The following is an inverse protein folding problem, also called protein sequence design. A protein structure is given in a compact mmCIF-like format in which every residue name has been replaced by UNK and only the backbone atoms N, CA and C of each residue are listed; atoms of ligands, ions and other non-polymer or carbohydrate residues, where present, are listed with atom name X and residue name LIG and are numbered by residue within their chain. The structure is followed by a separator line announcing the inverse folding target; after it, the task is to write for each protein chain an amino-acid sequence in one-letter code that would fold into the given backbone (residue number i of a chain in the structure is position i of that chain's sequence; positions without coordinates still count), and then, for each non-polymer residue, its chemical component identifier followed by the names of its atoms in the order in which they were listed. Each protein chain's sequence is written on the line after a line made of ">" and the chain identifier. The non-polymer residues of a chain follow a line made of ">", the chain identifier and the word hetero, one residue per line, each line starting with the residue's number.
data_IF_684149152826
#
_entry.id   IF_684149152826
#
_cell.length_a   1.000
_cell.length_b   1.000
_cell.length_c   1.000
_cell.angle_alpha   90.00
_cell.angle_beta   90.00
_cell.angle_gamma   90.00
#
_symmetry.space_group_name_H-M   'P 1'
#
loop_
_entity.id
_entity.type
_entity.pdbx_description
1 polymer ?
#
# COMPACT_ATOMS: atom_id res chain seq x y z
N UNK A 1 16.75 -5.20 -2.13
CA UNK A 1 15.88 -6.09 -3.39
C UNK A 1 14.52 -5.03 -3.15
N UNK A 2 13.91 -4.45 -4.03
CA UNK A 2 12.67 -3.97 -4.27
C UNK A 2 11.53 -5.16 -4.70
N UNK A 3 10.37 -5.37 -4.33
CA UNK A 3 9.70 -5.80 -4.96
C UNK A 3 8.36 -5.01 -5.40
N UNK A 4 7.51 -6.03 -6.24
CA UNK A 4 6.30 -4.99 -6.73
C UNK A 4 4.95 -4.88 -5.79
N UNK A 5 4.00 -4.80 -6.02
CA UNK A 5 2.92 -4.33 -5.01
C UNK A 5 2.24 -5.46 -4.65
N UNK A 6 2.00 -6.18 -5.63
CA UNK A 6 1.53 -7.76 -6.29
C UNK A 6 1.93 -8.76 -5.55
N UNK A 7 3.34 -8.54 -4.80
CA UNK A 7 4.25 -9.69 -4.27
C UNK A 7 4.14 -9.15 -2.64
N UNK A 8 4.24 -7.56 -2.56
CA UNK A 8 4.04 -7.52 -1.17
C UNK A 8 2.46 -8.05 -0.76
N UNK A 9 1.60 -7.34 -1.28
CA UNK A 9 0.19 -7.88 -0.60
C UNK A 9 0.24 -9.42 -1.06
N UNK A 10 1.13 -10.17 -1.84
CA UNK A 10 0.83 -11.40 -1.32
C UNK A 10 1.93 -11.72 0.00
N UNK A 11 2.93 -11.03 0.56
CA UNK A 11 2.92 -11.75 1.69
C UNK A 11 2.29 -10.74 3.14
N UNK A 12 1.86 -9.48 2.79
CA UNK A 12 0.76 -8.95 3.39
C UNK A 12 -0.48 -10.32 3.86
N UNK A 13 -0.64 -10.72 3.00
CA UNK A 13 -1.84 -11.76 3.08
C UNK A 13 -1.42 -12.86 3.93
N UNK A 14 -0.47 -13.52 3.60
CA UNK A 14 0.32 -14.50 4.27
C UNK A 14 0.72 -14.40 5.96
N UNK A 15 0.86 -13.44 6.27
CA UNK A 15 0.80 -12.94 7.77
C UNK A 15 -0.43 -12.19 8.64
N UNK A 16 -1.62 -12.49 7.42
CA UNK A 16 -2.96 -11.80 8.05
C UNK A 16 -3.05 -10.15 8.11
N UNK A 17 -2.08 -9.66 7.24
CA UNK A 17 -2.44 -7.96 6.99
C UNK A 17 -3.26 -7.93 6.23
N UNK A 18 -4.90 -7.31 6.38
CA UNK A 18 -5.94 -7.15 5.75
C UNK A 18 -4.91 -6.38 4.51
N UNK A 19 -5.41 -6.82 3.03
CA UNK A 19 -5.40 -6.27 1.58
C UNK A 19 -6.61 -6.71 0.49
N UNK A 20 -7.09 -5.67 -0.46
CA UNK A 20 -7.92 -6.16 -0.98
C UNK A 20 -7.63 -7.07 -1.94
N UNK A 21 -8.48 -8.26 -2.15
CA UNK A 21 -7.79 -9.27 -3.46
C UNK A 21 -7.89 -8.71 -4.62
N UNK A 22 -6.57 -9.21 -5.74
CA UNK A 22 -6.09 -8.63 -6.62
C UNK A 22 -5.35 -10.13 -7.28
N UNK A 23 -5.70 -9.73 -8.37
CA UNK A 23 -4.46 -10.73 -9.48
C UNK A 23 -3.27 -10.17 -10.46
N UNK A 24 -2.07 -10.63 -10.49
CA UNK A 24 -1.52 -10.42 -11.45
C UNK A 24 -1.60 -10.32 -12.83
N UNK A 25 -1.07 -9.62 -13.84
CA UNK A 25 -1.73 -10.27 -15.01
C UNK A 25 -0.60 -9.22 -15.66
N UNK A 26 -0.18 -10.79 -17.01
CA UNK A 26 1.03 -10.58 -17.70
C UNK A 26 0.89 -10.09 -19.12
N UNK A 27 -0.58 -10.62 -19.19
CA UNK A 27 -1.63 -10.08 -20.94
C UNK A 27 -2.68 -9.62 -20.30
N UNK A 28 -3.35 -8.75 -21.45
CA UNK A 28 -4.35 -8.66 -21.43
C UNK A 28 -5.79 -10.07 -21.01
N UNK A 29 -5.73 -11.02 -21.46
CA UNK A 29 -6.16 -11.78 -21.30
C UNK A 29 -6.48 -12.42 -19.44
N UNK A 30 -5.20 -12.35 -19.37
CA UNK A 30 -5.06 -12.61 -17.54
C UNK A 30 -6.14 -11.40 -16.93
N UNK A 31 -5.82 -10.05 -17.18
CA UNK A 31 -6.28 -8.82 -16.47
C UNK A 31 -7.53 -9.38 -16.68
N UNK A 32 -8.36 -9.80 -17.86
CA UNK A 32 -10.06 -9.81 -17.62
C UNK A 32 -10.07 -11.17 -16.92
N UNK A 33 -9.84 -12.19 -16.82
CA UNK A 33 -10.12 -13.29 -16.06
C UNK A 33 -9.78 -13.11 -14.95
N UNK A 34 -8.79 -11.87 -14.39
CA UNK A 34 -8.29 -11.49 -12.98
C UNK A 34 -10.09 -11.01 -12.37
N UNK A 35 -10.57 -10.46 -13.52
CA UNK A 35 -12.26 -9.93 -13.40
C UNK A 35 -12.93 -10.77 -12.72
N UNK A 36 -12.89 -12.25 -13.38
CA UNK A 36 -13.97 -13.28 -13.39
C UNK A 36 -13.66 -14.01 -11.67
N UNK A 37 -12.26 -14.17 -11.35
CA UNK A 37 -11.36 -14.70 -10.02
C UNK A 37 -12.02 -13.51 -9.42
N UNK A 38 -12.26 -12.23 -9.19
CA UNK A 38 -12.44 -11.28 -8.03
C UNK A 38 -14.05 -11.08 -7.57
N UNK A 39 -14.68 -11.48 -9.15
CA UNK A 39 -16.25 -11.74 -9.20
C UNK A 39 -16.79 -10.42 -8.69
N UNK A 40 -16.32 -9.86 -9.49
CA UNK A 40 -16.74 -7.85 -8.96
C UNK A 40 -17.22 -6.95 -10.28
N UNK A 41 -18.00 -6.82 -10.79
CA UNK A 41 -17.34 -5.56 -12.18
C UNK A 41 -16.47 -4.85 -11.81
N UNK A 42 -16.42 -4.03 -10.64
CA UNK A 42 -15.82 -2.83 -10.05
C UNK A 42 -13.94 -3.29 -10.02
N UNK A 43 -13.34 -2.60 -10.85
CA UNK A 43 -11.53 -3.10 -10.60
C UNK A 43 -10.68 -1.89 -10.51
N UNK A 44 -9.23 -1.90 -9.92
CA UNK A 44 -8.47 -1.20 -10.41
C UNK A 44 -7.76 -1.61 -11.11
N UNK A 45 -6.98 -1.19 -11.96
CA UNK A 45 -5.51 -1.91 -12.92
C UNK A 45 -4.86 -1.12 -12.75
N UNK A 46 -3.82 -1.21 -12.34
CA UNK A 46 -2.48 -0.97 -11.23
C UNK A 46 -1.34 -1.13 -12.08
N UNK A 47 -0.37 -0.30 -13.25
CA UNK A 47 1.07 -0.63 -13.63
C UNK A 47 1.77 -0.91 -12.40
N UNK A 48 2.69 -1.95 -12.51
CA UNK A 48 3.59 -2.74 -11.94
C UNK A 48 5.27 -2.34 -11.91
N UNK A 49 5.19 -1.31 -11.22
CA UNK A 49 6.91 -0.74 -11.55
C UNK A 49 7.13 -0.31 -10.17
N UNK A 50 8.69 -0.28 -10.14
CA UNK A 50 9.35 0.03 -8.94
C UNK A 50 9.88 1.35 -8.84
N UNK A 51 8.21 2.12 -8.55
CA UNK A 51 8.83 3.63 -8.84
C UNK A 51 7.19 3.98 -7.82
N UNK A 52 7.17 5.19 -6.71
CA UNK A 52 5.79 5.58 -6.41
C UNK A 52 4.93 6.66 -7.60
N UNK A 53 4.12 7.12 -7.10
CA UNK A 53 3.72 8.24 -7.97
C UNK A 53 2.58 7.88 -9.25
N UNK A 54 2.18 6.52 -9.46
CA UNK A 54 1.97 5.70 -10.54
C UNK A 54 0.47 6.55 -11.04
N UNK A 55 -0.02 7.06 -10.26
CA UNK A 55 -1.37 7.46 -10.12
C UNK A 55 -1.48 8.63 -10.86
N UNK A 56 -0.32 9.43 -10.93
CA UNK A 56 -0.02 10.92 -11.27
C UNK A 56 0.24 10.75 -12.69
N UNK A 57 1.22 9.21 -12.70
CA UNK A 57 1.51 9.33 -13.99
C UNK A 57 0.40 8.14 -14.78
N UNK A 58 -0.44 7.90 -14.68
CA UNK A 58 -1.95 7.28 -15.33
C UNK A 58 -1.66 5.94 -15.36
N UNK A 59 -0.60 5.30 -14.40
CA UNK A 59 -1.01 3.81 -14.24
C UNK A 59 -1.32 3.19 -13.09
N UNK A 60 -2.68 4.33 -12.77
CA UNK A 60 -3.74 3.54 -11.98
C UNK A 60 -5.15 4.08 -12.28
N UNK A 61 -5.70 3.40 -12.79
CA UNK A 61 -7.24 3.58 -13.32
C UNK A 61 -8.59 2.67 -12.74
N UNK A 62 -9.56 3.08 -12.31
CA UNK A 62 -10.81 2.64 -12.39
C UNK A 62 -11.48 2.13 -13.63
N UNK A 63 -11.91 0.57 -14.11
CA UNK A 63 -12.41 -0.25 -14.72
C UNK A 63 -13.76 -0.74 -14.21
N UNK A 64 -15.02 -0.56 -15.35
CA UNK A 64 -15.97 -1.05 -14.42
C UNK A 64 -16.17 -1.76 -16.15
N UNK A 65 -16.36 -3.52 -15.84
CA UNK A 65 -16.50 -4.48 -16.56
C UNK A 65 -15.53 -4.79 -17.36
N UNK A 66 -15.54 -6.08 -18.31
CA UNK A 66 -14.49 -6.67 -18.48
C UNK A 66 -14.00 -5.64 -20.01
N UNK A 67 -15.26 -5.34 -20.65
CA UNK A 67 -14.33 -4.25 -22.01
C UNK A 67 -13.55 -3.31 -21.34
N UNK A 68 -13.82 -2.16 -20.20
CA UNK A 68 -12.83 -1.34 -19.52
C UNK A 68 -11.53 -1.65 -19.17
N UNK A 69 -11.92 -2.92 -18.67
CA UNK A 69 -10.21 -3.62 -18.15
C UNK A 69 -9.36 -4.20 -19.41
N UNK A 70 -10.17 -4.51 -20.27
CA UNK A 70 -9.33 -4.73 -21.86
C UNK A 70 -8.54 -3.86 -22.13
N UNK A 71 -9.46 -2.35 -22.17
CA UNK A 71 -8.91 -1.15 -22.54
C UNK A 71 -7.72 -0.55 -21.40
N UNK A 72 -8.23 -0.46 -20.64
CA UNK A 72 -7.03 0.21 -19.99
C UNK A 72 -5.79 -1.21 -19.82
N UNK A 73 -5.80 -2.11 -19.81
CA UNK A 73 -4.57 -2.92 -19.93
C UNK A 73 -3.46 -3.06 -20.88
N UNK A 74 -4.41 -3.14 -22.52
CA UNK A 74 -3.52 -2.84 -23.37
C UNK A 74 -3.19 -1.44 -23.50
N UNK A 75 -3.86 -0.40 -22.80
CA UNK A 75 -3.24 0.58 -23.07
C UNK A 75 -1.71 1.19 -22.35
N UNK A 76 -1.97 0.22 -21.14
CA UNK A 76 -0.49 -0.16 -20.04
C UNK A 76 0.39 -1.10 -20.16
N UNK A 77 -0.17 -2.44 -20.38
CA UNK A 77 0.76 -3.32 -21.04
C UNK A 77 2.08 -2.40 -22.08
N UNK A 78 2.91 -2.98 -21.57
CA UNK A 78 4.12 -2.53 -22.56
C UNK A 78 4.83 -0.72 -22.76
N UNK A 79 3.89 -0.21 -22.40
CA UNK A 79 4.05 1.20 -21.95
C UNK A 79 5.28 1.43 -21.23
N UNK A 80 6.25 2.72 -21.83
CA UNK A 80 7.15 3.20 -20.69
C UNK A 80 5.93 4.34 -19.73
N UNK A 81 6.43 3.73 -17.88
CA UNK A 81 5.23 5.10 -17.40
C UNK A 81 6.10 5.83 -16.71
N UNK A 82 6.03 7.04 -17.01
CA UNK A 82 6.68 8.03 -16.77
C UNK A 82 5.91 8.87 -15.19
N UNK A 83 6.73 8.71 -14.01
CA UNK A 83 6.47 9.34 -12.93
C UNK A 83 7.64 10.08 -12.44
N UNK A 84 7.52 10.94 -11.28
CA UNK A 84 8.24 11.97 -10.85
C UNK A 84 9.66 10.96 -10.50
N UNK A 85 9.64 9.59 -10.01
CA UNK A 85 10.67 8.78 -9.40
C UNK A 85 11.10 8.27 -10.42
N UNK A 86 10.20 7.96 -11.83
CA UNK A 86 11.57 7.25 -12.73
C UNK A 86 12.23 8.58 -13.84
N UNK A 87 12.14 9.47 -14.08
CA UNK A 87 12.83 9.97 -14.94
C UNK A 87 12.05 10.14 -15.87
N UNK A 88 12.84 10.88 -17.41
CA UNK A 88 11.87 11.07 -18.45
C UNK A 88 11.53 10.20 -19.28
N UNK A 89 12.51 8.88 -19.12
CA UNK A 89 12.08 7.78 -19.79
C UNK A 89 11.43 6.87 -19.31
N UNK A 90 10.73 6.97 -18.04
CA UNK A 90 9.68 6.45 -17.78
C UNK A 90 10.70 4.42 -17.36
N UNK A 91 9.42 3.78 -16.98
CA UNK A 91 9.47 2.48 -16.89
C UNK A 91 8.90 1.74 -17.31
N UNK A 92 9.63 0.69 -18.19
CA UNK A 92 7.89 -0.72 -19.22
C UNK A 92 7.26 -0.87 -18.23
N UNK A 93 6.35 -1.32 -18.20
CA UNK A 93 5.04 -1.82 -17.34
C UNK A 93 5.20 -3.16 -18.11
N UNK A 94 5.28 -4.40 -17.54
CA UNK A 94 5.49 -5.49 -17.97
C UNK A 94 4.34 -6.12 -16.87
N UNK A 95 3.44 -5.69 -15.98
CA UNK A 95 2.71 -6.42 -15.52
C UNK A 95 1.84 -5.53 -14.97
N UNK A 96 0.54 -5.91 -14.64
CA UNK A 96 -0.43 -5.18 -14.20
C UNK A 96 -1.09 -5.69 -12.73
N UNK A 97 -1.42 -5.27 -11.68
CA UNK A 97 -2.51 -5.78 -10.55
C UNK A 97 -3.78 -5.42 -10.78
N UNK A 98 -4.71 -6.00 -10.82
CA UNK A 98 -6.23 -6.36 -11.20
C UNK A 98 -6.92 -6.74 -9.61
N UNK A 99 -7.37 -5.66 -9.09
CA UNK A 99 -7.46 -4.80 -7.54
C UNK A 99 -8.91 -4.74 -7.27
N UNK A 100 -9.84 -5.46 -6.65
CA UNK A 100 -11.11 -5.06 -5.85
C UNK A 100 -11.30 -3.32 -5.54
N UNK A 101 -11.97 -2.53 -6.10
CA UNK A 101 -12.30 -1.25 -5.49
C UNK A 101 -12.49 -1.40 -4.42
N UNK A 102 -11.90 -0.51 -3.64
CA UNK A 102 -12.38 -0.50 -1.90
C UNK A 102 -13.07 0.71 -1.88
N UNK A 103 -14.09 0.61 -1.23
CA UNK A 103 -15.17 1.60 -0.71
C UNK A 103 -14.47 2.34 0.89
N UNK A 104 -13.02 3.58 -0.04
CA UNK A 104 -12.25 4.48 0.95
C UNK A 104 -12.76 5.68 1.74
N UNK A 105 -13.54 6.11 2.78
CA UNK A 105 -13.60 6.94 3.66
C UNK A 105 -12.32 7.90 3.76
N UNK A 106 -11.26 7.27 4.24
CA UNK A 106 -10.04 8.07 4.62
C UNK A 106 -8.30 7.38 3.99
N UNK A 107 -7.74 8.05 3.77
CA UNK A 107 -6.64 7.80 3.28
C UNK A 107 -5.64 8.40 4.31
N UNK A 108 -4.46 7.27 4.85
CA UNK A 108 -3.50 7.61 5.82
C UNK A 108 -2.32 6.83 5.26
N UNK A 109 -1.40 6.70 6.32
CA UNK A 109 -0.08 6.79 6.07
C UNK A 109 0.56 5.68 7.25
N UNK A 110 1.26 4.60 6.98
CA UNK A 110 1.67 3.52 8.04
C UNK A 110 3.38 3.57 6.96
N UNK A 111 4.11 3.64 8.00
CA UNK A 111 5.82 3.29 7.58
C UNK A 111 6.67 2.59 8.57
N UNK A 112 7.76 1.34 8.41
CA UNK A 112 8.68 1.22 9.11
C UNK A 112 9.89 0.97 8.45
N UNK A 113 11.27 1.75 9.43
CA UNK A 113 12.24 2.09 8.71
C UNK A 113 13.03 1.84 10.03
N UNK A 114 14.70 1.72 9.91
CA UNK A 114 15.70 1.84 10.32
C UNK A 114 16.00 3.06 10.78
N UNK A 115 15.63 4.04 11.84
CA UNK A 115 16.23 4.70 12.48
C UNK A 115 17.69 5.16 12.89
N UNK A 116 18.87 5.02 11.98
CA UNK A 116 19.76 4.91 12.36
C UNK A 116 20.59 5.51 13.14
N UNK A 117 20.14 6.93 13.29
CA UNK A 117 20.15 7.84 14.06
C UNK A 117 20.23 7.06 15.96
N UNK A 118 19.20 6.37 16.21
CA UNK A 118 19.04 5.83 17.55
C UNK A 118 19.12 4.28 17.17
N UNK A 119 19.88 3.90 16.55
CA UNK A 119 19.99 2.25 16.17
C UNK A 119 18.95 1.42 16.99
N UNK A 120 17.77 1.65 16.40
CA UNK A 120 16.10 1.57 16.20
C UNK A 120 15.08 1.34 15.12
N UNK A 121 14.55 0.37 15.34
CA UNK A 121 13.27 0.37 14.25
C UNK A 121 12.24 1.30 14.40
N UNK A 122 11.61 2.33 13.45
CA UNK A 122 10.39 3.77 14.10
C UNK A 122 9.41 3.02 12.86
N UNK A 123 8.01 3.02 13.72
CA UNK A 123 6.86 2.83 13.33
C UNK A 123 6.26 4.13 13.16
N UNK A 124 6.25 4.44 11.60
CA UNK A 124 5.47 6.25 11.44
C UNK A 124 4.11 5.87 11.29
N UNK A 125 3.02 6.73 11.34
CA UNK A 125 2.09 6.75 11.23
C UNK A 125 1.53 8.08 10.78
N UNK A 126 0.65 8.73 10.00
CA UNK A 126 0.33 9.84 9.52
C UNK A 126 -1.53 10.16 8.79
N UNK A 127 -2.13 11.24 9.34
CA UNK A 127 -3.28 11.11 8.41
C UNK A 127 -3.11 11.63 7.01
N UNK A 128 -2.24 12.32 7.00
CA UNK A 128 -1.78 12.38 5.14
C UNK A 128 -1.50 11.23 4.52
N UNK A 129 -1.97 10.35 4.26
CA UNK A 129 -2.20 9.61 3.28
C UNK A 129 -2.49 10.10 1.65
N UNK A 130 -1.86 8.96 0.74
CA UNK A 130 -1.98 9.36 -0.81
C UNK A 130 -1.06 10.68 -1.25
N UNK A 131 -0.06 10.89 -0.40
CA UNK A 131 1.05 12.20 -0.19
C UNK A 131 2.48 11.39 0.25
N UNK A 132 3.35 12.17 -1.08
CA UNK A 132 4.60 11.44 -0.26
C UNK A 132 5.33 11.96 0.63
N UNK A 133 5.40 11.13 1.89
CA UNK A 133 5.76 10.76 3.41
C UNK A 133 6.93 12.35 3.74
N UNK A 134 8.07 12.34 2.54
CA UNK A 134 9.01 13.46 2.60
C UNK A 134 8.73 14.79 2.33
N UNK A 135 7.40 14.76 1.82
CA UNK A 135 6.59 16.63 1.64
C UNK A 135 6.13 16.47 3.52
N UNK A 136 5.18 15.61 3.42
CA UNK A 136 5.20 15.77 4.83
C UNK A 136 6.06 16.06 5.93
N UNK A 137 7.11 15.50 5.82
CA UNK A 137 8.12 15.87 6.96
C UNK A 137 8.69 17.19 6.78
N UNK A 138 9.20 17.64 5.77
CA UNK A 138 9.54 18.95 5.52
C UNK A 138 8.16 20.53 5.69
N UNK A 139 7.08 20.11 5.33
CA UNK A 139 6.03 20.94 5.49
C UNK A 139 5.42 20.75 6.64
N UNK A 140 4.99 19.75 7.64
CA UNK A 140 4.35 19.61 8.57
C UNK A 140 4.55 17.99 9.24
N UNK A 141 5.84 18.07 9.91
CA UNK A 141 6.51 17.12 10.77
C UNK A 141 5.41 16.68 11.44
N UNK A 142 5.04 17.89 12.27
CA UNK A 142 4.06 17.28 13.55
C UNK A 142 3.02 16.02 13.51
N UNK A 143 2.42 16.02 11.90
CA UNK A 143 1.26 15.09 11.06
C UNK A 143 2.22 13.59 10.86
N UNK A 144 3.46 13.34 11.26
CA UNK A 144 4.20 12.27 11.39
C UNK A 144 4.58 11.82 12.65
N UNK A 145 3.95 10.72 13.56
CA UNK A 145 3.43 10.17 14.61
C UNK A 145 4.58 9.33 14.71
N UNK A 146 5.62 8.88 15.64
CA UNK A 146 6.47 7.31 15.57
C UNK A 146 6.59 7.06 17.07
N UNK A 147 6.71 5.95 16.70
CA UNK A 147 6.96 4.97 18.00
C UNK A 147 8.32 3.99 17.75
N UNK A 148 9.27 4.55 18.55
CA UNK A 148 10.15 3.45 18.26
C UNK A 148 10.35 1.90 18.91
N UNK A 149 11.01 1.27 18.19
CA UNK A 149 11.05 -0.34 18.63
C UNK A 149 12.36 -0.83 18.83
N UNK A 150 12.82 -1.28 19.85
CA UNK A 150 14.27 -2.19 19.89
C UNK A 150 14.89 -3.40 18.81
N UNK A 151 15.42 -3.31 18.44
CA UNK A 151 15.64 -4.43 17.89
C UNK A 151 15.53 -5.82 18.10
N UNK A 152 16.31 -5.57 19.83
CA UNK A 152 16.05 -7.34 20.11
C UNK A 152 14.63 -7.47 20.46
N UNK A 153 13.21 -6.68 20.20
CA UNK A 153 12.26 -6.66 21.20
C UNK A 153 11.24 -6.73 20.10
N UNK A 154 9.81 -7.42 20.88
CA UNK A 154 8.54 -6.95 19.69
C UNK A 154 7.64 -5.60 20.10
N UNK A 155 7.09 -5.40 18.79
CA UNK A 155 6.65 -4.54 18.64
C UNK A 155 5.36 -4.60 19.98
N UNK A 156 4.76 -3.61 21.23
CA UNK A 156 4.06 -3.91 22.44
C UNK A 156 2.51 -3.09 21.42
N UNK A 157 1.66 -4.03 21.81
CA UNK A 157 0.35 -3.77 21.91
C UNK A 157 -0.02 -2.19 22.26
N UNK A 158 0.63 -1.37 23.20
CA UNK A 158 -0.19 -0.25 23.50
C UNK A 158 0.99 0.63 22.33
N UNK A 159 1.97 0.67 21.48
CA UNK A 159 2.72 1.35 20.89
C UNK A 159 1.59 0.85 19.52
N UNK A 160 1.26 -0.03 19.09
CA UNK A 160 0.13 0.38 17.78
C UNK A 160 -1.42 0.90 18.61
N UNK A 161 -1.67 0.71 20.10
CA UNK A 161 -2.53 1.38 20.19
C UNK A 161 -2.14 2.75 20.17
N UNK A 162 -1.05 3.55 20.64
CA UNK A 162 -0.64 4.42 20.60
C UNK A 162 -0.89 5.43 18.84
N UNK A 163 -0.57 4.76 18.08
CA UNK A 163 -0.33 4.65 16.87
C UNK A 163 -1.77 5.04 16.43
N UNK A 164 -2.83 4.01 16.73
CA UNK A 164 -4.21 4.04 15.77
C UNK A 164 -4.76 5.41 16.33
N UNK A 165 -4.65 5.25 17.83
CA UNK A 165 -5.66 6.75 18.07
C UNK A 165 -4.77 7.88 17.96
N UNK A 166 -3.55 8.23 17.52
CA UNK A 166 -2.67 9.22 16.82
C UNK A 166 -3.66 9.87 15.65
N UNK A 167 -3.75 8.72 14.52
CA UNK A 167 -4.80 8.50 13.67
C UNK A 167 -5.94 8.89 13.36
N UNK A 168 -6.61 9.45 14.79
CA UNK A 168 -8.17 9.52 15.08
C UNK A 168 -8.80 8.47 14.62
N UNK A 169 -8.11 7.15 14.64
CA UNK A 169 -8.98 5.77 14.73
C UNK A 169 -10.04 5.99 16.12
N UNK A 170 -10.97 5.34 15.31
CA UNK A 170 -12.27 5.20 16.58
C UNK A 170 -13.09 3.94 16.45
N UNK A 171 -13.40 3.17 17.62
CA UNK A 171 -14.17 2.13 17.74
C UNK A 171 -13.54 0.84 17.34
N UNK A 172 -14.26 0.57 16.13
CA UNK A 172 -14.04 -1.00 15.41
C UNK A 172 -12.44 -0.52 14.95
N UNK A 173 -12.14 0.29 13.63
CA UNK A 173 -11.25 0.86 13.46
C UNK A 173 -9.79 0.57 14.03
N UNK A 174 -9.89 1.07 15.57
CA UNK A 174 -9.21 0.96 16.39
C UNK A 174 -8.27 -0.85 16.67
N UNK A 175 -9.43 -1.62 16.38
CA UNK A 175 -9.21 -2.75 17.24
C UNK A 175 -8.80 -2.88 15.25
N UNK A 176 -9.00 -2.90 14.21
CA UNK A 176 -7.98 -3.07 13.18
C UNK A 176 -6.78 -2.92 12.85
N UNK A 177 -6.66 -1.64 13.33
CA UNK A 177 -5.42 -0.80 13.20
C UNK A 177 -4.34 -1.56 13.74
N UNK A 178 -4.89 -1.99 15.29
CA UNK A 178 -3.89 -2.39 16.21
C UNK A 178 -3.19 -3.70 15.71
N UNK A 179 -4.32 -4.79 14.82
CA UNK A 179 -4.01 -5.89 14.84
C UNK A 179 -2.86 -5.36 13.12
N UNK A 180 -3.54 -4.87 12.27
CA UNK A 180 -2.59 -4.43 10.82
C UNK A 180 -1.37 -3.98 11.48
N UNK A 181 -0.94 -3.36 11.77
CA UNK A 181 0.67 -2.67 12.97
C UNK A 181 1.28 -3.91 13.23
N UNK A 182 0.80 -4.15 14.24
CA UNK A 182 1.40 -6.14 14.65
C UNK A 182 1.62 -6.80 13.40
N UNK A 183 0.78 -7.01 12.94
CA UNK A 183 0.95 -8.07 11.30
C UNK A 183 2.21 -7.23 10.61
N UNK A 184 2.02 -6.15 10.46
CA UNK A 184 3.55 -5.61 9.52
C UNK A 184 4.26 -4.95 10.59
N UNK A 185 4.48 -5.16 11.71
CA UNK A 185 5.51 -5.63 12.48
C UNK A 185 6.24 -7.46 12.29
N UNK A 186 5.53 -7.63 12.10
CA UNK A 186 5.81 -9.39 11.79
C UNK A 186 6.42 -9.33 10.65
N UNK A 187 5.74 -9.02 9.71
CA UNK A 187 6.37 -9.20 7.72
C UNK A 187 7.67 -8.21 8.17
N UNK A 188 8.03 -7.14 8.52
CA UNK A 188 9.03 -6.26 8.92
C UNK A 188 9.94 -7.20 9.17
N UNK A 189 10.02 -7.84 10.44
CA UNK A 189 11.09 -8.31 11.02
C UNK A 189 11.13 -10.36 10.61
N UNK A 190 10.31 -10.64 10.21
CA UNK A 190 10.63 -11.65 9.22
C UNK A 190 10.99 -12.12 7.80
N UNK A 191 10.55 -10.95 7.67
CA UNK A 191 11.41 -10.98 6.37
C UNK A 191 12.76 -10.07 6.20
N UNK A 192 13.50 -9.85 7.38
CA UNK A 192 14.16 -8.66 7.20
C UNK A 192 14.05 -7.72 6.78
N UNK A 193 13.18 -7.02 6.62
CA UNK A 193 12.94 -6.12 5.59
C UNK A 193 13.42 -4.87 6.14
N UNK A 194 14.21 -3.75 5.07
CA UNK A 194 14.59 -2.54 5.37
C UNK A 194 13.76 -1.60 5.36
N UNK A 195 12.57 -1.90 4.87
CA UNK A 195 11.28 -0.46 4.40
C UNK A 195 10.10 -0.94 4.28
N UNK A 196 8.86 -1.06 5.20
CA UNK A 196 7.54 -1.14 4.94
C UNK A 196 7.01 0.16 4.51
N UNK A 197 6.33 0.11 3.78
CA UNK A 197 5.54 1.72 3.51
C UNK A 197 4.34 1.25 2.95
N UNK A 198 3.17 1.54 3.23
CA UNK A 198 1.74 1.61 3.28
C UNK A 198 1.03 2.78 2.68
N UNK A 199 0.98 3.38 1.44
CA UNK A 199 0.39 4.60 1.40
C UNK A 199 -0.36 4.51 -0.12
N UNK A 200 -1.61 4.49 0.05
CA UNK A 200 -2.53 5.06 1.58
C UNK A 200 -2.50 3.97 2.24
N UNK A 201 -3.05 3.77 3.56
CA UNK A 201 -3.48 2.83 4.56
C UNK A 201 -4.83 3.51 4.33
N UNK A 202 -5.72 2.50 4.25
CA UNK A 202 -7.49 2.62 3.84
C UNK A 202 -7.68 2.34 4.77
N UNK A 203 -9.13 3.40 5.69
CA UNK A 203 -10.06 2.96 6.16
C UNK A 203 -11.15 2.90 5.32
N UNK A 204 -12.10 1.94 5.23
CA UNK A 204 -13.09 1.26 4.65
C UNK A 204 -14.48 2.37 5.40
N UNK A 205 -15.50 1.81 4.18
CA UNK A 205 -16.51 2.39 4.96
C UNK A 205 -17.46 1.19 6.26
N UNK A 206 -16.72 0.42 5.83
CA UNK A 206 -17.11 -0.73 6.74
C UNK A 206 -15.81 -1.06 8.10
N UNK A 207 -15.07 0.45 8.40
CA UNK A 207 -14.62 -0.02 9.74
C UNK A 207 -13.17 -0.43 9.35
N UNK A 208 -12.85 -1.23 7.90
CA UNK A 208 -11.56 -2.06 7.77
C UNK A 208 -10.18 -1.56 7.63
N UNK A 209 -9.28 -1.82 7.76
CA UNK A 209 -8.01 -1.48 7.38
C UNK A 209 -7.21 -1.90 6.47
N UNK A 210 -7.03 -1.40 5.56
CA UNK A 210 -6.23 -2.17 4.43
C UNK A 210 -5.31 -1.52 4.40
N UNK A 211 -3.87 -2.53 3.74
CA UNK A 211 -2.89 -2.27 3.55
C UNK A 211 -3.06 -2.24 1.72
#
# INVERSE_FOLDING_TARGET
>A
MKIHEYQGKSLFRNAGVPVPNGFPAFSVEEAIEAVDKLNTDTVVVKAQIHAGGRGKGGGIKLAIGKEEVRQRADNMLGMNLVTHQTGPTGKQVQCLLIEEASDIIRELYAGIVLDRSRGRFVFMVSTEGGVEIEEVAAETPDKIIKEWINPNAEMRSYQARKLAFSLGLEGAQVKHAIKTFLALWNVFRDYDCSLIEINPLVVTKSDEIFA
#
